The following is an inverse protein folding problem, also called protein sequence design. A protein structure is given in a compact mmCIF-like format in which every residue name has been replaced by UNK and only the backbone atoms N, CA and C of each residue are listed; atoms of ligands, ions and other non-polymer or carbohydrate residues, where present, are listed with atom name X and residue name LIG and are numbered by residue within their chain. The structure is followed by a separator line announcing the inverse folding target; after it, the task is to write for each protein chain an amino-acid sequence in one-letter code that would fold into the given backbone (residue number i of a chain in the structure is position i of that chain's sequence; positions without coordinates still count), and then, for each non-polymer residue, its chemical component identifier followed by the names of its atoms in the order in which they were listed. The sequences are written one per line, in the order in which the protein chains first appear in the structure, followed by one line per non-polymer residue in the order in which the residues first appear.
data_IF_142663693479
#
_entry.id   IF_142663693479
#
_cell.length_a   1.000
_cell.length_b   1.000
_cell.length_c   1.000
_cell.angle_alpha   90.00
_cell.angle_beta   90.00
_cell.angle_gamma   90.00
#
_symmetry.space_group_name_H-M   'P 1'
#
loop_
_entity.id
_entity.type
_entity.pdbx_description
1 polymer ?
#
# COMPACT_ATOMS: atom_id res chain seq x y z
N UNK A 1 -15.52 17.70 25.20
CA UNK A 1 -15.44 16.29 25.10
C UNK A 1 -15.38 16.18 23.49
N UNK A 2 -13.89 15.60 23.44
CA UNK A 2 -12.92 14.97 22.30
C UNK A 2 -13.68 14.20 22.30
N UNK A 3 -14.48 13.79 20.55
CA UNK A 3 -15.09 12.93 20.16
C UNK A 3 -14.22 11.25 19.96
N UNK A 4 -14.22 10.56 20.28
CA UNK A 4 -13.24 8.82 19.63
C UNK A 4 -12.94 9.25 18.34
N UNK A 5 -13.48 9.84 17.02
CA UNK A 5 -12.85 9.78 16.26
C UNK A 5 -11.77 11.04 16.12
N UNK A 6 -12.15 12.34 16.99
CA UNK A 6 -11.12 13.44 17.04
C UNK A 6 -9.96 12.49 17.32
N UNK A 7 -9.75 11.89 18.38
CA UNK A 7 -8.77 11.23 18.92
C UNK A 7 -8.07 9.95 18.20
N UNK A 8 -9.00 9.44 17.47
CA UNK A 8 -8.40 8.75 16.06
C UNK A 8 -7.63 9.30 15.10
N UNK A 9 -8.01 10.40 14.81
CA UNK A 9 -7.15 11.41 14.13
C UNK A 9 -6.25 11.78 14.77
N UNK A 10 -5.93 12.46 16.08
CA UNK A 10 -4.90 12.60 16.64
C UNK A 10 -3.84 11.63 16.82
N UNK A 11 -4.11 10.44 16.67
CA UNK A 11 -3.17 9.10 16.77
C UNK A 11 -2.54 8.70 15.32
N UNK A 12 -3.64 9.30 14.66
CA UNK A 12 -3.26 9.09 12.88
C UNK A 12 -2.02 9.83 12.74
N UNK A 13 -1.93 11.34 13.17
CA UNK A 13 -1.25 12.55 12.85
C UNK A 13 0.10 12.15 13.35
N UNK A 14 0.09 12.11 14.74
CA UNK A 14 1.37 11.57 15.44
C UNK A 14 1.73 10.08 15.30
N UNK A 15 1.56 9.66 15.04
CA UNK A 15 1.95 8.11 13.98
C UNK A 15 2.54 8.77 13.12
N UNK A 16 2.37 9.57 12.22
CA UNK A 16 2.65 9.84 10.57
C UNK A 16 3.92 10.44 10.67
N UNK A 17 3.79 11.77 12.45
CA UNK A 17 4.54 12.75 12.62
C UNK A 17 5.98 11.32 12.60
N UNK A 18 5.79 10.27 13.64
CA UNK A 18 6.74 9.29 14.11
C UNK A 18 7.25 8.79 12.96
N UNK A 19 6.51 8.42 11.90
CA UNK A 19 7.01 7.50 10.89
C UNK A 19 8.14 8.53 9.61
N UNK A 20 7.82 9.93 10.14
CA UNK A 20 8.72 10.57 9.51
C UNK A 20 10.00 11.48 9.83
N UNK A 21 9.84 10.70 11.20
CA UNK A 21 11.17 10.87 11.93
C UNK A 21 12.08 9.95 12.11
N UNK A 22 11.38 9.00 11.57
CA UNK A 22 12.24 7.25 11.03
C UNK A 22 12.22 6.32 12.24
N UNK A 23 10.96 7.08 13.37
CA UNK A 23 10.54 6.15 14.62
C UNK A 23 9.49 5.06 14.91
N UNK A 24 9.81 4.30 13.80
CA UNK A 24 8.99 2.79 13.38
C UNK A 24 7.75 2.58 14.27
N UNK A 25 8.74 2.31 15.30
CA UNK A 25 8.14 1.48 16.67
C UNK A 25 7.45 2.50 17.28
N UNK A 26 7.44 3.84 17.52
CA UNK A 26 6.49 4.49 18.02
C UNK A 26 4.97 4.87 17.09
N UNK A 27 5.38 5.43 15.91
CA UNK A 27 4.69 4.78 14.75
C UNK A 27 3.50 4.23 14.87
N UNK A 28 4.25 3.01 14.95
CA UNK A 28 3.40 1.46 15.38
C UNK A 28 1.98 1.36 15.96
N UNK A 29 2.57 2.21 16.90
CA UNK A 29 2.05 1.91 18.37
C UNK A 29 0.76 3.14 18.39
N UNK A 30 1.06 4.43 17.76
CA UNK A 30 -0.03 5.57 17.69
C UNK A 30 -0.62 4.84 16.20
N UNK A 31 -0.65 4.55 15.33
CA UNK A 31 -1.19 4.00 14.16
C UNK A 31 -2.36 2.89 14.77
N UNK A 32 -1.95 2.20 15.11
CA UNK A 32 -2.73 0.86 15.80
C UNK A 32 -4.07 1.19 16.77
N UNK A 33 -3.57 2.69 17.57
CA UNK A 33 -4.76 3.31 18.13
C UNK A 33 -5.87 4.05 17.58
N UNK A 34 -4.88 4.55 16.27
CA UNK A 34 -5.78 4.96 15.25
C UNK A 34 -6.90 4.36 15.03
N UNK A 35 -6.31 3.30 13.78
CA UNK A 35 -7.00 2.29 13.32
C UNK A 35 -8.20 1.32 14.33
N UNK A 36 -7.61 0.96 15.20
CA UNK A 36 -8.81 0.70 16.81
C UNK A 36 -10.13 1.60 17.12
N UNK A 37 -9.40 2.64 16.73
CA UNK A 37 -10.66 3.78 17.23
C UNK A 37 -11.71 4.07 15.72
N UNK A 38 -10.97 4.12 14.75
CA UNK A 38 -11.26 4.20 13.57
C UNK A 38 -11.10 3.51 12.37
N UNK A 39 -11.54 2.55 12.12
CA UNK A 39 -11.50 1.20 11.51
C UNK A 39 -11.53 1.51 9.94
N UNK A 40 -12.27 2.95 9.86
CA UNK A 40 -12.87 3.18 8.20
C UNK A 40 -11.82 4.03 7.71
N UNK A 41 -10.43 4.43 8.18
CA UNK A 41 -9.23 5.47 7.45
C UNK A 41 -8.43 4.94 6.83
N UNK A 42 -8.74 5.11 5.30
CA UNK A 42 -7.29 3.89 4.52
C UNK A 42 -6.46 4.62 4.92
N UNK A 43 -6.17 5.53 5.03
CA UNK A 43 -4.63 6.34 5.24
C UNK A 43 -3.71 5.98 6.28
N UNK A 44 -4.85 5.61 7.79
CA UNK A 44 -3.99 5.21 9.17
C UNK A 44 -3.80 3.65 8.86
N UNK A 45 -4.13 2.90 8.10
CA UNK A 45 -4.11 1.49 7.70
C UNK A 45 -2.38 1.78 6.58
N UNK A 46 -2.74 2.31 5.88
CA UNK A 46 -1.22 2.82 4.92
C UNK A 46 -0.10 3.46 5.78
N UNK A 47 -0.47 4.43 6.63
CA UNK A 47 0.73 4.25 7.60
C UNK A 47 0.77 3.76 7.95
N UNK A 48 -0.07 2.85 8.96
CA UNK A 48 0.48 1.50 9.86
C UNK A 48 1.17 0.48 8.68
N UNK A 49 0.75 0.14 7.90
CA UNK A 49 1.41 -0.70 6.95
C UNK A 49 2.73 0.15 6.59
N UNK A 50 3.48 0.94 6.43
CA UNK A 50 4.77 1.71 6.11
C UNK A 50 5.40 1.40 7.58
N UNK A 51 4.54 1.31 8.54
CA UNK A 51 5.54 1.78 9.89
C UNK A 51 6.20 0.27 10.13
N UNK A 52 5.13 -0.59 9.82
CA UNK A 52 5.85 -2.08 10.06
C UNK A 52 6.80 -2.92 8.86
N UNK A 53 6.62 -2.01 7.84
CA UNK A 53 7.45 -2.22 6.99
C UNK A 53 8.72 -1.61 7.06
N UNK A 54 8.87 -0.49 7.40
CA UNK A 54 9.95 0.33 8.43
C UNK A 54 10.63 -0.59 9.35
N UNK A 55 9.99 -1.21 10.19
CA UNK A 55 10.62 -2.22 11.22
C UNK A 55 11.26 -3.24 10.82
N UNK A 56 10.61 -3.76 9.90
CA UNK A 56 11.22 -4.91 9.59
C UNK A 56 10.67 -6.39 9.73
N UNK A 57 10.74 -6.21 11.11
CA UNK A 57 10.25 -7.66 12.11
C UNK A 57 8.30 -8.44 12.01
N UNK A 58 8.05 -7.71 10.58
CA UNK A 58 6.57 -8.08 10.84
C UNK A 58 5.88 -7.48 9.47
N UNK A 59 6.41 -8.49 8.15
CA UNK A 59 6.48 -9.12 6.98
C UNK A 59 4.56 -9.09 7.14
N UNK A 60 3.91 -9.93 7.09
CA UNK A 60 2.60 -10.23 7.05
C UNK A 60 1.43 -9.28 8.05
N UNK A 61 1.91 -8.60 9.11
CA UNK A 61 1.23 -7.48 9.57
C UNK A 61 0.98 -6.30 8.52
N UNK A 62 2.46 -5.82 8.15
CA UNK A 62 2.74 -5.13 7.24
C UNK A 62 1.44 -4.73 5.68
N UNK A 63 1.55 -6.60 5.35
CA UNK A 63 0.68 -6.81 4.37
C UNK A 63 -0.82 -6.95 4.59
N UNK A 64 -1.00 -7.10 5.71
CA UNK A 64 -2.62 -7.44 6.50
C UNK A 64 -2.91 -6.04 6.36
N UNK A 65 -2.10 -5.10 6.68
CA UNK A 65 -2.64 -3.11 6.78
C UNK A 65 -2.75 -2.90 5.61
N UNK A 66 -2.22 -2.83 4.71
CA UNK A 66 -1.87 -2.80 3.25
C UNK A 66 -2.76 -2.92 2.54
N UNK A 67 -3.46 -4.29 2.20
CA UNK A 67 -4.56 -4.77 2.23
C UNK A 67 -6.16 -4.54 2.92
N UNK A 68 -6.02 -4.72 3.92
CA UNK A 68 -7.00 -3.87 4.67
C UNK A 68 -7.07 -1.83 4.05
N UNK A 69 -5.83 -1.04 3.84
CA UNK A 69 -6.43 0.22 3.32
C UNK A 69 -6.95 -0.13 1.76
N UNK A 70 -6.41 -0.98 0.85
CA UNK A 70 -7.25 -1.01 -0.16
C UNK A 70 -8.42 -1.95 -0.51
N UNK A 71 -8.65 -2.57 0.46
CA UNK A 71 -10.35 -2.72 0.77
C UNK A 71 -11.08 -1.56 1.06
N UNK A 72 -10.68 -0.05 1.25
CA UNK A 72 -11.57 1.01 1.68
C UNK A 72 -10.79 1.75 0.60
N UNK A 73 -10.02 1.40 0.19
CA UNK A 73 -9.41 2.19 -1.09
C UNK A 73 -8.74 1.81 -1.80
N UNK A 74 -9.18 0.91 -3.16
CA UNK A 74 -9.31 0.23 -4.05
C UNK A 74 -7.46 0.98 -4.61
N UNK A 75 -8.08 2.01 -5.23
CA UNK A 75 -7.32 3.11 -6.03
C UNK A 75 -5.82 3.98 -5.50
N UNK A 76 -5.83 3.28 -4.57
CA UNK A 76 -4.39 4.61 -3.14
C UNK A 76 -3.22 3.91 -4.01
N UNK A 77 -2.67 4.44 -4.96
CA UNK A 77 -1.16 4.33 -5.77
C UNK A 77 -0.43 3.94 -4.71
N UNK A 78 -0.19 5.12 -3.25
CA UNK A 78 0.65 4.50 -2.55
C UNK A 78 0.66 2.60 -1.84
N UNK A 79 -0.68 2.14 -1.58
CA UNK A 79 -0.70 0.82 -0.85
C UNK A 79 -0.50 -0.16 -2.00
N UNK A 80 -1.20 0.31 -3.24
CA UNK A 80 -0.71 -0.62 -4.97
C UNK A 80 1.05 -1.04 -4.71
N UNK A 81 1.49 0.23 -4.46
CA UNK A 81 3.59 0.32 -4.37
C UNK A 81 3.90 -0.58 -2.68
N UNK A 82 3.13 -0.31 -2.04
CA UNK A 82 3.75 -1.23 -0.71
C UNK A 82 3.52 -2.38 -1.05
N UNK A 83 2.28 -3.02 -1.57
CA UNK A 83 1.85 -4.22 -1.48
C UNK A 83 2.76 -4.80 -2.44
N UNK A 84 2.87 -4.19 -3.63
CA UNK A 84 3.81 -4.63 -4.63
C UNK A 84 5.48 -5.03 -4.39
N UNK A 85 5.95 -4.01 -3.46
CA UNK A 85 7.27 -4.18 -2.71
C UNK A 85 7.37 -5.07 -1.71
N UNK A 86 6.47 -5.83 -0.98
CA UNK A 86 6.15 -6.55 0.29
C UNK A 86 5.87 -7.54 -0.56
N UNK A 87 5.48 -8.35 -1.35
CA UNK A 87 5.03 -9.58 -2.43
C UNK A 87 6.65 -9.92 -3.11
N UNK A 88 7.37 -8.75 -3.56
CA UNK A 88 8.39 -8.65 -4.36
C UNK A 88 9.92 -9.29 -3.29
N UNK A 89 9.51 -8.61 -1.71
CA UNK A 89 10.54 -9.30 -0.69
C UNK A 89 10.18 -10.61 -0.64
N UNK A 90 9.16 -11.36 -0.55
CA UNK A 90 8.80 -12.68 -0.50
C UNK A 90 8.42 -13.49 -1.15
N UNK A 91 9.03 -13.09 -2.44
CA UNK A 91 9.39 -13.92 -3.90
C UNK A 91 8.33 -14.35 -5.13
N UNK A 92 7.19 -13.23 -4.60
CA UNK A 92 6.23 -13.34 -5.50
C UNK A 92 5.89 -12.19 -6.80
N UNK A 93 6.98 -12.88 -6.96
CA UNK A 93 7.57 -11.64 -8.35
C UNK A 93 6.57 -11.88 -9.33
N UNK A 94 5.65 -11.78 -9.69
CA UNK A 94 4.48 -12.39 -10.67
C UNK A 94 3.27 -11.52 -10.00
N UNK A 95 2.88 -12.08 -8.89
CA UNK A 95 2.16 -10.81 -8.21
C UNK A 95 2.12 -9.28 -7.82
N UNK A 96 3.74 -9.54 -7.36
CA UNK A 96 3.84 -8.03 -7.58
C UNK A 96 3.80 -7.39 -8.93
N UNK A 97 4.82 -7.88 -10.40
CA UNK A 97 4.66 -7.23 -11.27
C UNK A 97 2.95 -6.80 -11.83
N UNK A 98 2.11 -7.73 -11.48
CA UNK A 98 0.19 -7.64 -11.56
C UNK A 98 -0.04 -6.13 -10.46
N UNK A 99 0.88 -6.34 -9.80
CA UNK A 99 0.13 -4.76 -8.60
C UNK A 99 0.84 -3.74 -8.97
N UNK A 100 1.53 -3.85 -9.12
CA UNK A 100 2.85 -2.91 -9.51
C UNK A 100 1.69 -1.82 -11.09
N UNK A 101 2.14 -2.92 -11.68
CA UNK A 101 1.13 -2.73 -13.15
C UNK A 101 -0.07 -1.80 -12.75
N UNK A 102 -1.05 -2.05 -11.98
CA UNK A 102 -2.12 -1.83 -11.57
C UNK A 102 -2.15 -0.23 -11.15
N UNK A 103 -0.56 -0.12 -9.98
CA UNK A 103 -0.64 1.21 -9.62
C UNK A 103 -0.29 2.38 -10.88
N UNK A 104 0.35 2.14 -11.79
CA UNK A 104 0.91 2.47 -12.87
C UNK A 104 -0.38 3.17 -14.05
N UNK A 105 -1.16 1.87 -13.88
CA UNK A 105 -2.01 2.34 -14.62
C UNK A 105 -3.04 3.65 -14.25
N UNK A 106 -2.87 3.59 -12.82
CA UNK A 106 -3.92 4.46 -11.86
C UNK A 106 -3.22 6.29 -11.85
N UNK A 107 -1.46 6.04 -12.01
CA UNK A 107 -0.63 7.60 -12.70
C UNK A 107 -0.88 8.09 -13.69
N UNK A 108 -1.06 7.02 -14.58
CA UNK A 108 -1.43 7.82 -16.10
C UNK A 108 -2.95 6.54 -16.79
N UNK A 109 -3.98 6.89 -16.44
CA UNK A 109 -5.13 6.31 -17.12
C UNK A 109 -5.33 7.17 -18.44
N UNK A 110 -4.52 7.68 -19.50
CA UNK A 110 -4.05 7.81 -20.84
C UNK A 110 -2.98 6.80 -21.47
N UNK A 111 -1.84 6.67 -20.44
CA UNK A 111 -1.07 5.28 -20.98
C UNK A 111 -1.44 4.36 -20.95
N UNK A 112 -2.16 3.96 -22.59
CA UNK A 112 -2.75 2.35 -22.86
C UNK A 112 -1.66 1.61 -22.87
N UNK A 113 -0.96 0.96 -21.76
CA UNK A 113 -0.25 -0.28 -21.66
C UNK A 113 -1.21 -1.44 -21.81
N UNK A 114 -2.12 -1.89 -22.29
CA UNK A 114 -2.94 -2.33 -22.90
C UNK A 114 -2.49 -2.64 -24.66
N UNK A 115 -2.07 -2.00 -25.01
CA UNK A 115 -1.70 -1.64 -26.28
C UNK A 115 0.08 -2.52 -26.43
N UNK A 116 0.64 -2.34 -25.48
CA UNK A 116 2.26 -2.67 -25.60
C UNK A 116 2.20 -4.37 -25.06
N UNK A 117 1.16 -5.32 -24.48
CA UNK A 117 1.59 -6.51 -24.67
C UNK A 117 0.93 -7.63 -25.95
N UNK A 118 -0.29 -7.09 -26.29
CA UNK A 118 -0.66 -7.21 -27.71
C UNK A 118 0.48 -7.17 -29.04
N UNK A 119 1.20 -6.45 -28.97
CA UNK A 119 2.38 -6.58 -30.31
C UNK A 119 3.40 -7.04 -30.09
N UNK A 120 3.49 -8.53 -28.69
CA UNK A 120 5.08 -9.31 -28.68
C UNK A 120 4.64 -10.07 -28.86
N UNK A 121 3.33 -10.70 -28.87
CA UNK A 121 2.65 -11.95 -29.34
C UNK A 121 2.36 -12.31 -30.89
N UNK A 122 2.35 -11.26 -31.76
CA UNK A 122 1.63 -11.06 -33.16
C UNK A 122 3.22 -11.21 -34.23
N UNK A 123 4.30 -11.29 -33.63
CA UNK A 123 5.16 -11.03 -34.89
C UNK A 123 5.93 -12.42 -34.68
N UNK A 124 5.93 -13.71 -34.13
CA UNK A 124 6.38 -15.29 -34.01
C UNK A 124 5.61 -15.91 -35.27
N UNK A 125 4.65 -15.55 -36.05
CA UNK A 125 3.52 -16.34 -36.94
C UNK A 125 3.43 -15.73 -38.11
N UNK A 126 4.42 -14.61 -38.64
CA UNK A 126 4.71 -15.01 -40.49
C UNK A 126 6.09 -14.71 -40.45
N UNK A 127 6.72 -15.50 -41.24
CA UNK A 127 8.07 -15.70 -41.80
C UNK A 127 8.50 -16.77 -42.57
N UNK A 128 8.30 -17.58 -43.77
CA UNK A 128 8.18 -18.85 -44.75
C UNK A 128 8.26 -20.00 -44.12
#
# INVERSE_FOLDING_TARGET
METPLDMAATHHELGETLLSKGDFAGAVVELQRSVELDSGNAAAWLHLAKALDGLGEDSESAEEAVRRALELEPASIGALSLLGKLLHLRGDHDDAILVFRQALELQCPTGNLSGRVSDAERQSVVTM
#
